data_IF_323217742531
#
_entry.id   IF_323217742531
#
_cell.length_a   1.000
_cell.length_b   1.000
_cell.length_c   1.000
_cell.angle_alpha   90.00
_cell.angle_beta   90.00
_cell.angle_gamma   90.00
#
_symmetry.space_group_name_H-M   'P 1'
#
loop_
_entity.id
_entity.type
_entity.pdbx_description
1 polymer ?
#
# COMPACT_ATOMS: atom_id res chain seq x y z
N UNK A 1 -22.82 3.70 11.57
CA UNK A 1 -21.59 2.69 12.45
C UNK A 1 -20.16 2.53 11.67
N UNK A 2 -19.02 3.20 12.71
CA UNK A 2 -17.80 3.00 11.53
C UNK A 2 -17.89 1.39 11.53
N UNK A 3 -17.00 1.28 10.28
CA UNK A 3 -16.77 0.39 9.69
C UNK A 3 -15.58 -0.31 10.09
N UNK A 4 -15.20 -1.12 11.36
CA UNK A 4 -13.82 -1.75 11.97
C UNK A 4 -12.75 -2.27 11.40
N UNK A 5 -13.81 -3.31 10.51
CA UNK A 5 -12.20 -3.79 9.29
C UNK A 5 -12.09 -3.08 9.07
N UNK A 6 -12.68 -2.19 7.70
CA UNK A 6 -12.06 -0.73 6.97
C UNK A 6 -10.83 -0.45 8.13
N UNK A 7 -11.29 0.07 8.92
CA UNK A 7 -10.19 0.93 10.56
C UNK A 7 -9.01 -0.44 10.27
N UNK A 8 -9.21 -1.10 10.40
CA UNK A 8 -8.65 -2.39 10.89
C UNK A 8 -7.43 -2.74 9.74
N UNK A 9 -8.00 -3.00 7.89
CA UNK A 9 -7.27 -2.60 7.04
C UNK A 9 -6.22 -1.72 6.78
N UNK A 10 -7.04 -0.10 6.62
CA UNK A 10 -6.71 0.93 6.61
C UNK A 10 -5.27 1.01 7.53
N UNK A 11 -4.68 0.71 8.98
CA UNK A 11 -4.07 0.71 9.71
C UNK A 11 -2.90 -0.50 9.33
N UNK A 12 -2.79 -1.68 9.27
CA UNK A 12 -2.07 -2.36 8.59
C UNK A 12 -1.51 -2.02 7.05
N UNK A 13 -1.80 -1.51 6.11
CA UNK A 13 -1.32 -0.57 4.90
C UNK A 13 -0.45 0.03 5.43
N UNK A 14 -1.17 1.28 6.47
CA UNK A 14 -0.42 2.29 6.53
C UNK A 14 0.91 1.13 7.16
N UNK A 15 1.12 0.70 8.07
CA UNK A 15 1.64 -0.21 8.90
C UNK A 15 3.04 -0.68 7.70
N UNK A 16 2.54 -1.19 6.70
CA UNK A 16 3.04 -1.91 5.77
C UNK A 16 3.68 -0.20 4.78
N UNK A 17 2.99 0.01 4.67
CA UNK A 17 3.84 1.29 3.55
C UNK A 17 5.04 2.24 4.69
N UNK A 18 4.59 2.28 5.98
CA UNK A 18 6.00 2.52 6.81
C UNK A 18 7.44 1.53 6.45
N UNK A 19 7.32 0.58 6.66
CA UNK A 19 7.68 -0.87 6.76
C UNK A 19 8.74 -0.70 5.64
N UNK A 20 7.72 -0.55 4.57
CA UNK A 20 8.69 -0.39 3.04
C UNK A 20 9.19 0.54 3.02
N UNK A 21 9.26 1.93 3.44
CA UNK A 21 10.06 3.39 3.39
C UNK A 21 10.97 3.02 3.94
N UNK A 22 11.27 2.20 5.39
CA UNK A 22 12.24 1.78 6.17
C UNK A 22 13.55 1.28 5.59
N UNK A 23 12.83 0.32 4.45
CA UNK A 23 13.50 -0.33 3.69
C UNK A 23 14.00 0.17 2.37
N UNK A 24 13.77 1.14 2.66
CA UNK A 24 14.38 2.38 1.28
C UNK A 24 13.17 1.87 -0.28
N UNK A 25 12.40 1.79 0.06
CA UNK A 25 11.73 1.90 -0.73
C UNK A 25 10.50 2.84 -0.97
N UNK A 26 10.44 3.35 -2.33
CA UNK A 26 9.17 4.23 -2.51
C UNK A 26 8.51 4.17 -2.87
N UNK A 27 7.46 4.43 -1.72
CA UNK A 27 5.76 4.70 -2.33
C UNK A 27 5.64 5.47 -3.48
N UNK A 28 4.75 4.55 -5.00
CA UNK A 28 4.43 5.39 -5.27
C UNK A 28 2.70 5.56 -5.98
N UNK A 29 2.10 4.27 -4.80
CA UNK A 29 0.56 4.70 -5.21
C UNK A 29 0.03 3.98 -4.03
N UNK A 30 -1.23 4.27 -3.51
CA UNK A 30 -1.49 3.39 -2.54
C UNK A 30 -2.81 3.27 -2.71
N UNK A 31 -3.85 1.91 -2.49
CA UNK A 31 -5.19 1.69 -3.07
C UNK A 31 -5.74 2.11 -4.36
N UNK A 32 -4.72 1.87 -5.14
CA UNK A 32 -4.68 1.66 -6.33
C UNK A 32 -6.03 0.70 -7.13
N UNK A 33 -6.81 1.38 -8.00
CA UNK A 33 -7.86 0.47 -8.27
C UNK A 33 -8.23 0.85 -9.90
N UNK A 34 -8.48 -0.06 -10.54
CA UNK A 34 -8.60 -0.27 -12.34
C UNK A 34 -9.80 -1.37 -12.10
N UNK A 35 -10.34 -1.14 -13.37
CA UNK A 35 -11.46 -2.26 -13.96
C UNK A 35 -10.65 -3.68 -13.73
N UNK A 36 -9.99 -3.83 -13.60
CA UNK A 36 -9.30 -5.06 -13.59
C UNK A 36 -9.13 -5.53 -11.87
N UNK A 37 -8.64 -4.79 -11.65
CA UNK A 37 -8.68 -5.23 -9.60
C UNK A 37 -8.06 -3.98 -8.91
N UNK A 38 -7.61 -4.55 -7.92
CA UNK A 38 -7.04 -3.38 -6.69
C UNK A 38 -5.53 -4.57 -6.48
N UNK A 39 -4.73 -2.91 -6.03
CA UNK A 39 -3.24 -2.75 -5.37
C UNK A 39 -3.52 -2.27 -3.81
N UNK A 40 -3.08 -2.87 -2.72
CA UNK A 40 -2.88 -2.00 -1.77
C UNK A 40 -1.69 -0.92 -1.89
N UNK A 41 -0.54 -1.74 -2.14
CA UNK A 41 0.56 -0.66 -2.48
C UNK A 41 1.49 -0.80 -3.56
N UNK A 42 1.84 0.42 -4.58
CA UNK A 42 2.61 0.17 -5.04
C UNK A 42 3.73 0.70 -4.78
N UNK A 43 5.16 0.19 -5.21
CA UNK A 43 6.07 1.19 -4.48
C UNK A 43 7.76 0.70 -5.58
N UNK A 44 9.06 1.54 -5.31
CA UNK A 44 9.92 1.44 -6.56
C UNK A 44 11.18 0.82 -5.50
N UNK A 45 12.03 0.05 -6.29
CA UNK A 45 12.99 -0.09 -5.64
C UNK A 45 13.65 -0.34 -6.49
N UNK A 46 15.08 0.64 -6.65
CA UNK A 46 15.61 0.89 -7.48
C UNK A 46 15.04 1.18 -9.07
N UNK A 47 15.30 -0.25 -10.11
CA UNK A 47 14.15 0.46 -11.46
C UNK A 47 13.21 -0.83 -11.22
N UNK A 48 13.18 -1.48 -10.23
CA UNK A 48 11.68 -2.09 -10.10
C UNK A 48 11.10 -1.68 -9.58
N UNK A 49 9.30 -2.00 -10.12
CA UNK A 49 8.20 -1.78 -9.59
C UNK A 49 7.68 -2.95 -8.56
N UNK A 50 7.01 -3.13 -7.41
CA UNK A 50 6.81 -3.94 -7.04
C UNK A 50 5.51 -3.34 -6.46
N UNK A 51 4.55 -4.27 -6.34
CA UNK A 51 2.84 -5.19 -5.99
C UNK A 51 2.48 -6.02 -4.98
#
# INVERSE_FOLDING_TARGET
MVDTRKKLGNRGEKIAAKFLRKQGYQIIEKNYRSRLGEIDIVAKEDESIVF
#
